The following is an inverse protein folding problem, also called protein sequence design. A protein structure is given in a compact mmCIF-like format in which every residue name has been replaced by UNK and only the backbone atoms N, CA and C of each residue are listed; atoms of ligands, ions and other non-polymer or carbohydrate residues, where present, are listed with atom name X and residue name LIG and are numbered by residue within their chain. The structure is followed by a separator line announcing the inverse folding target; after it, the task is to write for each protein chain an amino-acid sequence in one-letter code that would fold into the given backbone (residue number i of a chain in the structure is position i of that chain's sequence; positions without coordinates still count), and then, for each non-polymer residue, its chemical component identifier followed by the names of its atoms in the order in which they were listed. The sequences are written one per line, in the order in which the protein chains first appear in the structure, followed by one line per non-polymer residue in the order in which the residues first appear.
data_IF_361812794832
#
_entry.id   IF_361812794832
#
_cell.length_a   1.000
_cell.length_b   1.000
_cell.length_c   1.000
_cell.angle_alpha   90.00
_cell.angle_beta   90.00
_cell.angle_gamma   90.00
#
_symmetry.space_group_name_H-M   'P 1'
#
loop_
_entity.id
_entity.type
_entity.pdbx_description
1 polymer ?
#
# COMPACT_ATOMS: atom_id res chain seq x y z
N UNK A 1 -68.98 29.59 77.89
CA UNK A 1 -68.68 30.53 77.30
C UNK A 1 -67.73 30.00 76.09
N UNK A 2 -67.86 30.37 75.11
CA UNK A 2 -67.32 30.21 73.48
C UNK A 2 -66.27 31.18 73.03
N UNK A 3 -65.05 30.03 73.29
CA UNK A 3 -64.02 31.12 72.40
C UNK A 3 -63.64 31.13 70.76
N UNK A 4 -63.90 32.23 70.49
CA UNK A 4 -64.32 32.20 69.01
C UNK A 4 -63.23 32.65 68.60
N UNK A 5 -62.04 31.68 67.98
CA UNK A 5 -60.67 31.87 67.42
C UNK A 5 -60.71 33.40 65.98
N UNK A 6 -60.91 34.70 66.41
CA UNK A 6 -61.25 35.62 65.22
C UNK A 6 -60.00 36.15 64.23
N UNK A 7 -59.19 35.27 64.45
CA UNK A 7 -57.70 35.38 63.44
C UNK A 7 -58.35 35.07 62.03
N UNK A 8 -58.55 36.36 61.34
CA UNK A 8 -58.90 36.09 60.05
C UNK A 8 -57.85 34.58 59.35
N UNK A 9 -58.32 34.02 58.28
CA UNK A 9 -57.92 32.66 57.56
C UNK A 9 -56.29 33.07 56.42
N UNK A 10 -55.99 34.52 56.41
CA UNK A 10 -55.25 35.22 55.76
C UNK A 10 -54.15 35.20 56.47
N UNK A 11 -53.85 35.13 58.14
CA UNK A 11 -53.06 35.08 58.63
C UNK A 11 -52.77 33.87 59.60
N UNK A 12 -53.80 32.74 59.21
CA UNK A 12 -53.32 31.50 59.92
C UNK A 12 -52.22 31.15 58.69
N UNK A 13 -51.29 30.81 59.52
CA UNK A 13 -49.55 29.99 59.34
C UNK A 13 -50.15 28.52 58.82
N UNK A 14 -50.26 28.33 57.69
CA UNK A 14 -50.78 26.97 56.91
C UNK A 14 -49.24 25.88 57.78
N UNK A 15 -50.08 25.26 59.22
CA UNK A 15 -49.09 24.16 59.73
C UNK A 15 -48.54 23.28 57.96
N UNK A 16 -48.06 23.18 57.43
CA UNK A 16 -47.04 22.12 56.16
C UNK A 16 -47.30 20.71 56.71
N UNK A 17 -48.72 20.31 57.60
CA UNK A 17 -48.76 19.07 58.38
C UNK A 17 -48.91 17.83 57.73
N UNK A 18 -47.99 17.68 56.27
CA UNK A 18 -48.02 16.53 55.90
C UNK A 18 -46.34 16.63 55.17
N UNK A 19 -45.59 17.15 55.12
CA UNK A 19 -44.53 16.63 54.71
C UNK A 19 -43.33 16.43 55.87
N UNK A 20 -43.32 16.34 57.13
CA UNK A 20 -42.87 16.45 58.36
C UNK A 20 -42.59 14.84 58.65
N UNK A 21 -43.41 13.73 57.94
CA UNK A 21 -43.37 12.62 58.65
C UNK A 21 -42.91 11.65 57.84
N UNK A 22 -41.97 11.90 56.62
CA UNK A 22 -41.24 10.70 56.05
C UNK A 22 -40.28 10.27 56.96
N UNK A 23 -39.95 9.04 57.29
CA UNK A 23 -39.01 8.42 58.03
C UNK A 23 -37.43 8.64 57.63
N UNK A 24 -37.32 9.41 57.83
CA UNK A 24 -35.78 9.89 57.88
C UNK A 24 -34.65 8.52 57.30
N UNK A 25 -34.99 7.58 58.14
CA UNK A 25 -33.99 6.12 58.03
C UNK A 25 -34.61 5.63 56.60
N UNK A 26 -35.99 5.50 56.32
CA UNK A 26 -36.41 5.17 54.91
C UNK A 26 -35.65 5.60 53.72
N UNK A 27 -35.51 6.91 53.57
CA UNK A 27 -34.88 8.00 52.44
C UNK A 27 -33.74 7.42 52.91
N UNK A 28 -32.62 7.49 53.39
CA UNK A 28 -31.21 7.48 53.87
C UNK A 28 -31.53 6.25 53.38
N UNK A 29 -31.81 4.51 53.51
CA UNK A 29 -31.81 3.21 52.66
C UNK A 29 -32.29 3.54 51.42
N UNK A 30 -33.04 4.29 51.19
CA UNK A 30 -33.59 3.75 49.88
C UNK A 30 -32.41 5.09 48.88
N UNK A 31 -31.95 5.87 49.55
CA UNK A 31 -30.50 6.24 48.84
C UNK A 31 -29.18 5.70 48.63
N UNK A 32 -29.16 4.62 49.87
CA UNK A 32 -27.81 3.96 50.01
C UNK A 32 -28.24 3.06 49.17
N UNK A 33 -29.83 2.21 49.03
CA UNK A 33 -29.66 1.33 47.75
C UNK A 33 -29.42 1.81 46.45
N UNK A 34 -29.92 2.94 45.98
CA UNK A 34 -29.71 4.02 44.89
C UNK A 34 -28.42 3.97 44.44
N UNK A 35 -27.72 4.34 45.81
CA UNK A 35 -26.18 4.63 45.33
C UNK A 35 -25.25 3.25 45.06
N UNK A 36 -25.89 2.44 46.07
CA UNK A 36 -25.44 0.66 45.59
C UNK A 36 -25.29 -0.08 44.24
N UNK A 37 -26.74 0.23 43.51
CA UNK A 37 -27.01 0.08 42.54
C UNK A 37 -26.67 0.81 41.22
N UNK A 38 -26.50 1.80 41.55
CA UNK A 38 -25.66 3.15 40.48
C UNK A 38 -24.41 2.29 40.38
N UNK A 39 -23.41 1.99 41.46
CA UNK A 39 -22.23 1.44 41.61
C UNK A 39 -22.14 0.57 40.45
N UNK A 40 -22.99 -0.33 40.90
CA UNK A 40 -22.87 -2.31 40.19
C UNK A 40 -23.40 -1.80 38.72
N UNK A 41 -24.07 -0.86 38.49
CA UNK A 41 -24.39 -0.76 36.86
C UNK A 41 -23.40 0.18 36.52
N UNK A 42 -22.68 0.89 36.85
CA UNK A 42 -21.35 1.28 36.27
C UNK A 42 -20.00 0.30 36.07
N UNK A 43 -20.28 -0.79 36.70
CA UNK A 43 -19.11 -1.76 37.18
C UNK A 43 -19.42 -2.66 35.91
N UNK A 44 -21.13 -2.77 35.60
CA UNK A 44 -21.26 -4.21 34.67
C UNK A 44 -20.50 -3.08 33.50
N UNK A 45 -21.29 -1.79 33.06
CA UNK A 45 -21.35 -1.37 31.92
C UNK A 45 -19.70 -1.20 31.26
N UNK A 46 -18.37 -0.91 32.57
CA UNK A 46 -17.03 -0.64 32.60
C UNK A 46 -16.95 -2.22 32.27
N UNK A 47 -17.45 -3.21 32.68
CA UNK A 47 -16.60 -4.89 32.33
C UNK A 47 -17.23 -5.15 31.28
N UNK A 48 -18.23 -4.24 30.81
CA UNK A 48 -18.94 -5.44 29.21
C UNK A 48 -17.74 -4.38 28.22
N UNK A 49 -17.80 -2.84 28.19
CA UNK A 49 -16.91 -2.64 27.25
C UNK A 49 -15.10 -3.12 27.05
N UNK A 50 -14.77 -2.99 28.57
CA UNK A 50 -13.55 -4.02 28.95
C UNK A 50 -13.23 -5.00 27.92
N UNK A 51 -14.36 -6.12 28.24
CA UNK A 51 -14.17 -7.46 27.48
C UNK A 51 -14.71 -7.22 26.14
N UNK A 52 -15.10 -6.28 25.36
CA UNK A 52 -15.06 -5.94 23.87
C UNK A 52 -13.73 -5.12 23.56
N UNK A 53 -12.98 -4.75 24.30
CA UNK A 53 -11.59 -3.97 24.16
C UNK A 53 -10.87 -5.04 24.33
N UNK A 54 -11.03 -6.02 24.90
CA UNK A 54 -9.98 -7.15 25.11
C UNK A 54 -9.98 -7.98 23.87
N UNK A 55 -11.48 -8.53 23.28
CA UNK A 55 -11.67 -9.16 22.41
C UNK A 55 -11.05 -8.41 20.94
N UNK A 56 -11.45 -7.51 20.76
CA UNK A 56 -10.57 -6.44 19.75
C UNK A 56 -9.20 -6.58 19.32
N UNK A 57 -8.37 -6.71 20.86
CA UNK A 57 -7.32 -6.56 21.18
C UNK A 57 -6.71 -7.78 20.55
N UNK A 58 -7.40 -9.17 20.84
CA UNK A 58 -6.93 -10.39 20.88
C UNK A 58 -7.20 -10.37 19.74
N UNK A 59 -8.13 -10.10 18.44
CA UNK A 59 -8.53 -10.05 16.89
C UNK A 59 -7.07 -9.39 16.31
N UNK A 60 -7.08 -8.11 16.81
CA UNK A 60 -5.43 -7.55 16.42
C UNK A 60 -4.36 -8.66 16.35
N UNK A 61 -4.04 -8.69 18.06
CA UNK A 61 -2.88 -9.97 17.66
C UNK A 61 -2.57 -11.20 17.17
N UNK A 62 -3.92 -11.21 16.77
CA UNK A 62 -3.95 -12.67 15.73
C UNK A 62 -3.71 -12.15 14.12
N UNK A 63 -3.98 -10.96 13.64
CA UNK A 63 -4.11 -10.89 12.38
C UNK A 63 -2.55 -9.49 12.18
N UNK A 64 -2.26 -9.01 13.27
CA UNK A 64 -0.69 -8.32 13.17
C UNK A 64 0.72 -9.39 12.35
N UNK A 65 0.37 -10.54 13.13
CA UNK A 65 1.61 -11.41 12.37
C UNK A 65 1.15 -11.82 11.17
N UNK A 66 -0.10 -11.85 10.44
CA UNK A 66 -0.13 -12.01 9.12
C UNK A 66 -0.03 -10.98 8.08
N UNK A 67 -0.41 -9.88 8.50
CA UNK A 67 -0.04 -8.75 7.65
C UNK A 67 1.49 -8.62 7.20
N UNK A 68 2.42 -9.02 8.50
CA UNK A 68 3.75 -8.66 8.65
C UNK A 68 4.24 -9.62 7.55
N UNK A 69 3.65 -10.88 7.41
CA UNK A 69 3.85 -11.69 5.88
C UNK A 69 3.29 -11.43 4.80
N UNK A 70 2.00 -10.92 4.74
CA UNK A 70 2.02 -10.26 3.56
C UNK A 70 2.45 -8.92 2.68
N UNK A 71 3.04 -7.67 4.18
CA UNK A 71 3.75 -7.12 3.29
C UNK A 71 5.19 -7.25 2.75
N UNK A 72 5.96 -8.76 3.98
CA UNK A 72 6.98 -9.41 3.09
C UNK A 72 6.75 -9.66 1.95
N UNK A 73 5.83 -10.82 1.59
CA UNK A 73 5.37 -11.19 0.28
C UNK A 73 5.06 -9.90 -0.73
N UNK A 74 4.48 -9.02 -0.31
CA UNK A 74 4.27 -7.59 -0.88
C UNK A 74 6.01 -7.03 -1.51
N UNK A 75 6.72 -6.70 -0.72
CA UNK A 75 8.29 -6.44 -1.24
C UNK A 75 8.49 -7.44 -1.73
N UNK A 76 8.84 -9.07 -1.94
CA UNK A 76 9.57 -9.97 -2.47
C UNK A 76 8.66 -9.96 -4.06
N UNK A 77 7.30 -9.76 -4.14
CA UNK A 77 6.61 -9.57 -5.61
C UNK A 77 6.79 -7.71 -6.31
N UNK A 78 7.20 -6.82 -5.49
CA UNK A 78 7.86 -5.90 -6.04
C UNK A 78 9.50 -6.00 -6.67
N UNK A 79 10.34 -6.34 -6.19
CA UNK A 79 11.55 -6.60 -6.23
C UNK A 79 11.40 -7.91 -7.44
N UNK A 80 10.82 -8.51 -7.46
CA UNK A 80 10.93 -9.59 -8.74
C UNK A 80 10.35 -8.65 -9.76
N UNK A 81 9.07 -8.02 -9.85
CA UNK A 81 8.70 -7.60 -10.46
C UNK A 81 9.60 -6.00 -11.24
N UNK A 82 10.40 -5.49 -10.31
CA UNK A 82 11.38 -4.64 -10.99
C UNK A 82 12.95 -5.24 -11.72
N UNK A 83 13.05 -6.62 -11.83
CA UNK A 83 13.91 -7.51 -12.69
C UNK A 83 13.27 -7.61 -13.39
N UNK A 84 12.32 -8.41 -13.68
CA UNK A 84 11.47 -8.46 -15.00
C UNK A 84 11.92 -7.17 -16.55
N UNK A 85 11.75 -6.35 -16.18
CA UNK A 85 12.31 -4.72 -17.40
C UNK A 85 13.44 -5.08 -17.84
N UNK A 86 14.53 -5.66 -17.11
CA UNK A 86 15.97 -5.83 -17.43
C UNK A 86 16.26 -6.68 -17.93
N UNK A 87 15.50 -7.99 -17.48
CA UNK A 87 15.62 -9.35 -18.12
C UNK A 87 15.22 -8.95 -19.46
N UNK A 88 13.73 -8.38 -19.87
CA UNK A 88 13.19 -7.88 -21.19
C UNK A 88 14.22 -6.98 -22.22
N UNK A 89 14.46 -6.26 -21.33
CA UNK A 89 15.72 -5.51 -22.54
C UNK A 89 16.89 -5.69 -22.94
N UNK A 90 17.11 -7.13 -22.25
CA UNK A 90 18.18 -8.30 -22.37
C UNK A 90 18.03 -8.88 -22.95
N UNK A 91 17.11 -9.47 -23.20
CA UNK A 91 16.23 -10.43 -24.60
C UNK A 91 15.71 -9.51 -25.51
N UNK A 92 14.88 -8.38 -25.40
CA UNK A 92 15.51 -7.37 -26.48
C UNK A 92 15.91 -7.23 -27.44
N UNK A 93 17.20 -6.92 -26.47
CA UNK A 93 18.51 -6.17 -27.30
C UNK A 93 19.66 -6.95 -27.51
N UNK A 94 19.12 -8.35 -27.69
CA UNK A 94 19.65 -9.96 -28.51
C UNK A 94 19.35 -10.15 -29.61
N UNK A 95 19.84 -8.96 -30.19
CA UNK A 95 20.01 -9.38 -32.05
C UNK A 95 21.16 -10.66 -31.75
N UNK A 96 20.57 -11.32 -32.89
CA UNK A 96 21.23 -13.01 -33.43
C UNK A 96 22.41 -12.17 -33.94
N UNK A 97 23.06 -11.90 -34.02
CA UNK A 97 24.12 -11.37 -35.33
C UNK A 97 24.76 -12.46 -36.08
N UNK A 98 24.70 -13.24 -35.74
CA UNK A 98 24.68 -14.65 -36.36
C UNK A 98 24.16 -15.03 -37.63
N UNK A 99 22.77 -15.19 -36.87
CA UNK A 99 21.47 -14.88 -38.04
C UNK A 99 21.43 -13.83 -39.00
N UNK A 100 21.63 -12.56 -38.29
CA UNK A 100 21.82 -11.66 -39.51
C UNK A 100 22.83 -11.29 -40.57
N UNK A 101 24.11 -11.94 -39.50
CA UNK A 101 25.57 -12.25 -40.77
C UNK A 101 25.19 -12.97 -41.62
N UNK A 102 24.57 -13.76 -41.71
CA UNK A 102 24.35 -15.18 -42.12
C UNK A 102 23.15 -14.80 -43.24
N UNK A 103 21.97 -13.84 -42.81
CA UNK A 103 21.74 -13.43 -43.65
C UNK A 103 22.04 -12.15 -44.79
N UNK A 104 23.30 -11.66 -44.13
CA UNK A 104 23.85 -10.63 -44.92
C UNK A 104 24.98 -11.46 -45.96
N UNK A 105 25.56 -12.37 -45.46
CA UNK A 105 26.29 -13.76 -46.23
C UNK A 105 25.52 -13.71 -47.63
N UNK A 106 24.11 -14.30 -47.48
CA UNK A 106 23.46 -14.42 -48.42
C UNK A 106 22.94 -13.75 -49.46
N UNK A 107 22.82 -12.27 -49.16
CA UNK A 107 22.39 -10.92 -50.00
C UNK A 107 23.47 -10.44 -50.41
N UNK A 108 24.97 -11.39 -50.15
CA UNK A 108 26.16 -10.34 -51.13
C UNK A 108 26.17 -10.73 -52.23
N UNK A 109 26.90 -10.26 -53.01
CA UNK A 109 27.05 -10.25 -54.55
C UNK A 109 28.64 -11.27 -54.49
N UNK A 110 28.19 -12.31 -55.22
CA UNK A 110 29.44 -13.01 -55.69
C UNK A 110 30.97 -12.50 -56.00
N UNK A 111 32.01 -12.46 -55.67
CA UNK A 111 33.00 -12.40 -55.54
C UNK A 111 33.40 -11.08 -54.72
N UNK A 112 32.26 -10.31 -53.84
CA UNK A 112 32.75 -9.50 -52.53
C UNK A 112 32.74 -10.11 -51.30
N UNK A 113 33.91 -9.80 -50.51
CA UNK A 113 34.62 -10.57 -49.12
C UNK A 113 34.07 -9.67 -47.99
N UNK A 114 33.57 -9.80 -46.74
CA UNK A 114 33.83 -9.06 -45.64
C UNK A 114 34.82 -9.49 -44.68
N UNK A 115 36.07 -8.43 -44.62
CA UNK A 115 36.78 -8.62 -44.09
C UNK A 115 36.69 -7.84 -42.42
N UNK A 116 35.78 -6.75 -42.44
CA UNK A 116 35.44 -6.08 -41.29
C UNK A 116 34.55 -5.48 -40.96
N UNK A 117 33.61 -5.74 -39.87
CA UNK A 117 32.38 -4.99 -39.59
C UNK A 117 32.44 -4.60 -38.37
N UNK A 118 32.70 -2.94 -38.37
CA UNK A 118 32.42 -2.32 -36.84
C UNK A 118 31.85 -1.55 -36.38
N UNK A 119 31.02 -1.01 -35.29
CA UNK A 119 29.98 0.28 -34.93
C UNK A 119 30.50 1.40 -34.35
N UNK A 120 30.73 1.92 -34.69
CA UNK A 120 31.64 2.94 -34.35
C UNK A 120 30.37 4.63 -34.01
N UNK A 121 30.53 4.23 -33.09
CA UNK A 121 29.56 5.62 -31.75
C UNK A 121 30.15 6.70 -31.77
N UNK A 122 30.19 7.57 -32.51
CA UNK A 122 30.79 9.29 -32.69
C UNK A 122 29.50 10.02 -31.73
N UNK A 123 30.50 10.59 -30.47
CA UNK A 123 29.40 11.85 -30.04
C UNK A 123 29.83 12.84 -30.70
N UNK A 124 28.66 12.79 -31.86
CA UNK A 124 28.62 14.58 -32.67
C UNK A 124 28.29 15.41 -31.39
N UNK A 125 28.97 16.67 -31.30
CA UNK A 125 28.70 17.91 -30.19
C UNK A 125 27.35 18.57 -30.29
N UNK A 126 26.35 18.15 -31.35
CA UNK A 126 25.31 19.14 -31.65
C UNK A 126 24.55 18.20 -31.48
N UNK A 127 23.24 18.98 -30.44
CA UNK A 127 22.28 18.08 -30.33
C UNK A 127 21.39 16.66 -30.30
N UNK A 128 22.18 16.76 -28.59
CA UNK A 128 21.47 15.26 -27.80
C UNK A 128 21.39 14.18 -28.46
N UNK A 129 21.22 13.65 -29.25
CA UNK A 129 21.87 12.00 -29.83
C UNK A 129 23.14 11.30 -30.09
N UNK A 130 23.15 10.19 -29.27
CA UNK A 130 24.57 9.59 -30.22
C UNK A 130 24.24 9.76 -31.70
N UNK A 131 24.91 9.41 -33.04
CA UNK A 131 24.83 8.97 -34.33
C UNK A 131 25.68 7.12 -34.27
N UNK A 132 24.84 6.33 -34.31
CA UNK A 132 25.40 5.18 -34.32
C UNK A 132 25.91 4.84 -35.72
N UNK A 133 27.14 4.52 -36.44
CA UNK A 133 27.45 4.37 -37.64
C UNK A 133 28.10 2.86 -37.75
N UNK A 134 27.90 2.09 -38.92
CA UNK A 134 27.92 0.48 -38.97
C UNK A 134 28.92 1.07 -40.30
N UNK A 135 30.15 0.77 -39.87
CA UNK A 135 30.96 0.62 -40.89
C UNK A 135 31.47 -0.63 -41.39
N UNK A 136 31.30 -0.68 -42.67
CA UNK A 136 31.26 -2.42 -43.73
C UNK A 136 32.84 -2.54 -44.81
N UNK A 137 33.79 -3.19 -44.05
CA UNK A 137 35.07 -2.94 -45.00
C UNK A 137 35.22 -4.26 -45.72
N UNK A 138 35.39 -4.58 -46.90
CA UNK A 138 35.47 -5.74 -48.05
C UNK A 138 36.14 -5.30 -49.04
N UNK A 139 36.49 -6.72 -49.21
CA UNK A 139 37.14 -7.11 -50.77
C UNK A 139 36.28 -7.18 -51.65
N UNK A 140 36.94 -6.86 -53.21
CA UNK A 140 36.20 -7.20 -54.36
C UNK A 140 37.24 -7.97 -55.08
N UNK A 141 36.91 -9.37 -55.66
CA UNK A 141 38.08 -9.98 -56.77
C UNK A 141 37.02 -9.20 -57.92
N UNK A 142 37.86 -8.32 -59.20
CA UNK A 142 37.14 -8.10 -60.38
C UNK A 142 37.67 -9.02 -60.77
N UNK A 143 37.08 -9.69 -62.02
CA UNK A 143 37.64 -10.62 -63.12
C UNK A 143 37.67 -9.46 -63.88
N UNK A 144 39.14 -8.37 -64.41
CA UNK A 144 39.51 -8.01 -65.28
C UNK A 144 39.54 -8.96 -66.64
N UNK A 145 39.06 -8.59 -67.74
CA UNK A 145 39.11 -9.24 -69.04
C UNK A 145 40.34 -10.08 -69.64
N UNK A 146 41.95 -9.69 -68.46
CA UNK A 146 42.76 -9.52 -69.81
C UNK A 146 44.04 -10.84 -69.36
N UNK A 147 43.38 -11.33 -68.74
CA UNK A 147 44.13 -12.81 -68.48
C UNK A 147 43.50 -13.98 -69.54
N UNK A 148 44.15 -14.67 -70.41
CA UNK A 148 43.86 -15.84 -70.76
C UNK A 148 43.71 -17.16 -69.76
N UNK A 149 42.73 -17.84 -70.46
CA UNK A 149 42.28 -19.05 -69.79
C UNK A 149 43.67 -19.95 -70.09
N UNK A 150 44.25 -19.89 -69.15
CA UNK A 150 45.20 -21.55 -68.69
C UNK A 150 44.45 -22.85 -68.49
N UNK A 151 44.12 -23.99 -69.58
CA UNK A 151 43.75 -25.01 -68.66
C UNK A 151 43.87 -25.58 -67.37
#
# INVERSE_FOLDING_TARGET
MIEIDLLPQEFRTKKKAYLTQIPKKEIILAVLGCLVLFHLFLISLTAMSAKRLKGLKGTWQELAPKRERLDGLKKQLSEINARIPLFEQVIKNRILWSKKLNQLSELMVSGIWLNELSVETKKAQAKGQPLKYLIIQGSCASRTKDEPALI
#
